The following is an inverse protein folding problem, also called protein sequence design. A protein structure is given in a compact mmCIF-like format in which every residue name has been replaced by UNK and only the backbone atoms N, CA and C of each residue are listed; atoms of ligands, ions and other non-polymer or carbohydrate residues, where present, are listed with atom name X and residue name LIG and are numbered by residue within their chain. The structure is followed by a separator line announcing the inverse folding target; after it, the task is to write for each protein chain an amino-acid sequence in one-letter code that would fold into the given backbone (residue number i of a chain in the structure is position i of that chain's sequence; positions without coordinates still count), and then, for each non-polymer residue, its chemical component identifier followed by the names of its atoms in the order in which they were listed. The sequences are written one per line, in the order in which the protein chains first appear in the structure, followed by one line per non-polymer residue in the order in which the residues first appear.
data_IF_804410456234
#
_entry.id   IF_804410456234
#
_cell.length_a   1.000
_cell.length_b   1.000
_cell.length_c   1.000
_cell.angle_alpha   90.00
_cell.angle_beta   90.00
_cell.angle_gamma   90.00
#
_symmetry.space_group_name_H-M   'P 1'
#
loop_
_entity.id
_entity.type
_entity.pdbx_description
1 polymer ?
#
# COMPACT_ATOMS: atom_id res chain seq x y z
N UNK A 1 27.28 -9.34 -18.72
CA UNK A 1 26.89 -8.34 -17.20
C UNK A 1 26.31 -7.27 -17.41
N UNK A 2 24.81 -7.09 -18.10
CA UNK A 2 24.06 -6.30 -18.60
C UNK A 2 22.86 -6.46 -17.94
N UNK A 3 22.70 -5.91 -16.33
CA UNK A 3 21.25 -6.38 -15.42
C UNK A 3 21.10 -4.54 -15.11
N UNK A 4 21.71 -3.58 -15.31
CA UNK A 4 21.85 -2.48 -14.39
C UNK A 4 21.14 -1.26 -15.43
N UNK A 5 20.73 -1.57 -16.36
CA UNK A 5 20.19 -0.31 -17.13
C UNK A 5 18.76 -0.21 -17.71
N UNK A 6 18.08 -0.80 -16.84
CA UNK A 6 16.18 -0.56 -16.75
C UNK A 6 15.68 -0.08 -15.52
N UNK A 7 16.44 0.03 -14.44
CA UNK A 7 15.57 0.44 -13.48
C UNK A 7 15.63 1.97 -12.70
N UNK A 8 16.32 2.71 -14.56
CA UNK A 8 16.27 4.13 -13.65
C UNK A 8 15.21 5.17 -14.26
N UNK A 9 14.33 4.20 -15.49
CA UNK A 9 12.86 5.01 -15.90
C UNK A 9 12.01 4.85 -15.01
N UNK A 10 11.51 4.01 -14.55
CA UNK A 10 10.64 2.82 -14.00
C UNK A 10 10.14 3.78 -12.85
N UNK A 11 10.97 4.85 -12.09
CA UNK A 11 10.58 5.49 -10.93
C UNK A 11 9.59 6.29 -10.89
N UNK A 12 9.42 7.17 -11.91
CA UNK A 12 8.49 8.07 -11.97
C UNK A 12 8.23 9.33 -10.69
N UNK A 13 9.56 9.67 -10.59
CA UNK A 13 8.99 10.94 -9.02
C UNK A 13 9.33 10.00 -7.78
N UNK A 14 9.44 8.75 -7.41
CA UNK A 14 9.03 8.40 -6.60
C UNK A 14 10.26 7.72 -5.66
N UNK A 15 10.35 7.80 -4.14
CA UNK A 15 11.69 7.63 -3.66
C UNK A 15 12.22 6.42 -3.21
N UNK A 16 11.11 5.58 -3.34
CA UNK A 16 11.18 3.97 -3.53
C UNK A 16 11.16 3.05 -4.26
N UNK A 17 11.33 2.28 -4.84
CA UNK A 17 10.97 1.38 -5.75
C UNK A 17 9.88 0.52 -4.86
N UNK A 18 8.92 -0.43 -5.63
CA UNK A 18 7.68 -1.26 -5.38
C UNK A 18 8.17 -2.46 -4.41
N UNK A 19 7.89 -2.65 -3.33
CA UNK A 19 8.37 -4.13 -2.96
C UNK A 19 7.57 -5.03 -3.77
N UNK A 20 6.60 -4.89 -4.39
CA UNK A 20 6.14 -6.53 -5.71
C UNK A 20 6.34 -5.45 -6.32
N UNK A 21 7.14 -6.52 -7.73
CA UNK A 21 6.13 -6.24 -8.62
C UNK A 21 6.62 -7.86 -9.74
N UNK A 22 5.87 -8.08 -10.79
CA UNK A 22 5.86 -8.79 -11.68
C UNK A 22 7.60 -9.24 -12.00
N UNK A 23 7.35 -10.24 -13.03
CA UNK A 23 8.59 -10.08 -13.98
C UNK A 23 8.94 -9.23 -15.07
N UNK A 24 7.51 -8.61 -15.46
CA UNK A 24 7.97 -7.72 -16.32
C UNK A 24 8.27 -6.07 -15.29
N UNK A 25 7.89 -6.28 -14.28
CA UNK A 25 8.29 -5.10 -13.54
C UNK A 25 6.86 -4.01 -13.34
N UNK A 26 6.01 -4.90 -13.80
CA UNK A 26 4.68 -4.10 -13.69
C UNK A 26 4.37 -4.44 -11.87
N UNK A 27 3.96 -3.60 -11.60
CA UNK A 27 3.70 -3.19 -9.80
C UNK A 27 2.20 -4.15 -9.31
N UNK A 28 2.48 -4.99 -8.28
CA UNK A 28 1.39 -5.74 -7.61
C UNK A 28 1.11 -5.49 -6.35
N UNK A 29 0.17 -5.17 -5.64
CA UNK A 29 -0.56 -3.80 -4.96
C UNK A 29 -0.75 -5.00 -3.74
N UNK A 30 -1.24 -4.22 -2.56
CA UNK A 30 -0.52 -4.98 -1.47
C UNK A 30 -2.55 -5.37 -1.11
N UNK A 31 -3.32 -3.88 -0.80
CA UNK A 31 -4.45 -3.79 -0.33
C UNK A 31 -5.53 -2.94 -1.44
N UNK A 32 -6.83 -3.33 -0.81
CA UNK A 32 -7.64 -2.51 -1.56
C UNK A 32 -8.00 -1.26 -0.20
N UNK A 33 -7.90 -0.44 -0.80
CA UNK A 33 -8.03 0.42 0.66
C UNK A 33 -9.87 1.44 0.73
N UNK A 34 -10.33 1.14 1.15
CA UNK A 34 -11.52 1.83 1.12
C UNK A 34 -12.05 2.68 2.17
N UNK A 35 -11.85 4.49 1.71
CA UNK A 35 -11.71 5.08 2.86
C UNK A 35 -13.47 5.49 2.61
N UNK A 36 -13.93 6.17 4.44
CA UNK A 36 -15.20 6.07 4.58
C UNK A 36 -14.60 7.19 6.13
N UNK A 37 -15.68 8.40 6.20
CA UNK A 37 -15.51 9.33 7.31
C UNK A 37 -15.01 9.15 8.20
N UNK A 38 -15.03 7.94 8.91
CA UNK A 38 -14.23 7.49 10.32
C UNK A 38 -14.41 6.23 10.33
N UNK A 39 -13.25 5.33 9.17
CA UNK A 39 -13.42 4.18 9.66
C UNK A 39 -12.82 3.41 8.00
N UNK A 40 -12.05 2.64 8.12
CA UNK A 40 -11.16 1.92 6.90
C UNK A 40 -11.46 0.62 6.86
N UNK A 41 -11.87 0.22 5.26
CA UNK A 41 -12.10 -1.02 4.93
C UNK A 41 -11.02 -1.58 3.83
N UNK A 42 -10.17 -2.82 4.39
CA UNK A 42 -9.03 -3.57 3.88
C UNK A 42 -9.71 -5.04 3.23
N UNK A 43 -9.37 -4.78 1.78
CA UNK A 43 -9.50 -6.08 1.32
C UNK A 43 -8.23 -6.77 0.64
N UNK A 44 -8.09 -8.13 0.41
CA UNK A 44 -6.37 -8.61 -0.82
C UNK A 44 -6.64 -7.80 -2.03
N UNK A 45 -5.67 -7.58 -2.56
CA UNK A 45 -5.51 -7.03 -3.65
C UNK A 45 -4.30 -8.07 -4.39
N UNK A 46 -3.61 -8.55 -3.76
CA UNK A 46 -2.29 -9.19 -4.12
C UNK A 46 -2.84 -10.44 -4.74
N UNK A 47 -1.99 -11.13 -5.89
CA UNK A 47 -2.03 -12.40 -6.40
C UNK A 47 -1.94 -13.12 -5.65
N UNK A 48 -2.52 -14.48 -6.22
CA UNK A 48 -2.03 -15.79 -5.03
C UNK A 48 -0.72 -16.49 -5.27
N UNK A 49 -0.07 -15.94 -6.07
CA UNK A 49 1.48 -16.46 -5.59
C UNK A 49 2.19 -15.24 -4.65
N UNK A 50 1.49 -13.84 -3.69
CA UNK A 50 2.21 -13.47 -3.02
C UNK A 50 1.59 -13.94 -1.41
N UNK A 51 0.12 -14.96 -1.81
CA UNK A 51 -0.35 -15.40 -0.56
C UNK A 51 0.71 -15.61 0.82
N UNK A 52 1.90 -15.96 0.22
CA UNK A 52 2.80 -16.56 1.34
C UNK A 52 3.66 -15.08 1.75
N UNK A 53 4.16 -14.37 0.87
CA UNK A 53 4.33 -13.07 1.59
C UNK A 53 4.00 -12.08 1.99
N UNK A 54 2.57 -12.07 1.71
CA UNK A 54 1.48 -11.34 2.58
C UNK A 54 1.43 -11.50 3.58
N UNK A 55 1.31 -13.10 4.26
CA UNK A 55 1.00 -13.44 5.41
C UNK A 55 2.07 -13.66 6.38
N UNK A 56 2.99 -12.89 5.85
CA UNK A 56 4.39 -12.89 6.40
C UNK A 56 4.99 -11.70 6.80
N UNK A 57 3.92 -10.49 6.14
CA UNK A 57 3.88 -9.14 6.56
C UNK A 57 3.10 -9.32 7.84
N UNK A 58 3.70 -8.17 8.62
CA UNK A 58 3.46 -7.90 10.61
C UNK A 58 1.87 -7.54 10.32
N UNK A 59 0.93 -8.04 11.16
CA UNK A 59 -0.41 -7.26 11.31
C UNK A 59 -1.14 -7.85 10.30
N UNK A 60 -0.79 -8.39 9.24
CA UNK A 60 -1.69 -8.77 8.21
C UNK A 60 -2.74 -8.78 8.33
N UNK A 61 -3.13 -9.98 8.90
CA UNK A 61 -4.27 -10.49 9.23
C UNK A 61 -5.37 -9.51 10.41
N UNK A 62 -4.59 -9.01 11.13
CA UNK A 62 -6.01 -8.15 11.59
C UNK A 62 -5.88 -6.85 11.12
N UNK A 63 -5.35 -6.67 9.84
CA UNK A 63 -5.54 -5.40 8.92
C UNK A 63 -7.09 -5.41 8.40
N UNK A 64 -6.79 -7.25 7.83
CA UNK A 64 -7.66 -7.61 7.43
C UNK A 64 -9.47 -7.41 7.90
N UNK A 65 -8.84 -7.78 9.39
CA UNK A 65 -9.92 -7.95 10.43
C UNK A 65 -10.68 -6.42 10.51
N UNK A 66 -11.63 -6.06 9.40
CA UNK A 66 -12.47 -4.73 9.02
C UNK A 66 -14.08 -4.58 8.86
N UNK A 67 -14.49 -3.37 9.59
CA UNK A 67 -13.84 -2.16 9.15
C UNK A 67 -12.98 -1.51 10.19
N UNK A 68 -11.86 -0.64 10.23
CA UNK A 68 -10.96 -0.08 11.18
C UNK A 68 -11.47 1.37 11.91
N UNK A 69 -11.03 1.88 13.12
CA UNK A 69 -11.33 3.14 13.33
C UNK A 69 -9.76 3.72 12.09
N UNK A 70 -9.47 5.06 11.81
CA UNK A 70 -8.41 5.76 11.20
C UNK A 70 -7.38 5.49 12.31
N UNK A 71 -7.46 5.30 13.55
CA UNK A 71 -6.53 5.39 14.56
C UNK A 71 -5.62 3.80 14.80
N UNK A 72 -6.80 2.71 14.53
CA UNK A 72 -6.64 1.51 14.79
C UNK A 72 -5.80 1.30 13.36
N UNK A 73 -6.60 1.78 11.80
CA UNK A 73 -5.63 1.31 10.93
C UNK A 73 -4.40 2.24 10.91
N UNK A 74 -3.41 3.39 11.40
CA UNK A 74 -2.36 3.58 11.67
C UNK A 74 -1.61 3.05 12.55
N UNK A 75 -2.48 1.98 13.65
CA UNK A 75 -1.36 1.56 14.64
C UNK A 75 -1.14 0.17 14.12
N UNK A 76 -1.71 -0.18 13.30
CA UNK A 76 -1.80 -1.83 12.52
C UNK A 76 -0.73 -1.92 11.40
N UNK A 77 -0.84 -0.54 10.47
CA UNK A 77 -0.20 -0.68 9.46
C UNK A 77 1.13 -0.35 9.08
N UNK A 78 1.70 0.59 10.93
CA UNK A 78 2.83 0.42 11.28
C UNK A 78 4.00 -0.44 10.48
N UNK A 79 3.44 -1.84 11.58
CA UNK A 79 4.14 -2.87 11.02
C UNK A 79 5.00 -3.21 9.93
N UNK A 80 4.11 -3.27 9.33
CA UNK A 80 4.21 -3.20 7.74
C UNK A 80 4.79 -2.22 6.98
N UNK A 81 4.72 -0.95 7.42
CA UNK A 81 5.64 0.36 6.56
C UNK A 81 7.22 0.04 7.15
N UNK A 82 7.27 -0.13 8.69
CA UNK A 82 8.57 -0.45 9.11
C UNK A 82 9.27 -1.28 8.71
N UNK A 83 8.43 -2.31 8.19
CA UNK A 83 8.97 -3.92 7.71
C UNK A 83 9.34 -3.44 6.31
N UNK A 84 9.14 -2.40 5.35
CA UNK A 84 9.47 -2.18 3.99
C UNK A 84 10.61 -1.16 4.24
N UNK A 85 10.62 -0.59 5.00
CA UNK A 85 11.80 0.17 5.21
C UNK A 85 13.26 -0.49 5.76
N UNK A 86 13.24 -1.59 6.18
CA UNK A 86 14.43 -2.42 6.75
C UNK A 86 14.68 -3.21 5.34
N UNK A 87 13.88 -3.49 4.24
CA UNK A 87 14.35 -4.34 3.24
C UNK A 87 15.74 -3.46 2.45
N UNK A 88 16.00 -4.10 1.93
CA UNK A 88 17.67 -3.37 1.38
C UNK A 88 17.59 -4.20 0.13
N UNK A 89 17.68 -3.00 -1.06
CA UNK A 89 17.38 -1.65 -0.60
C UNK A 89 15.37 -1.56 -0.23
N UNK A 90 15.54 -0.33 0.69
CA UNK A 90 14.05 0.23 1.18
C UNK A 90 12.98 0.16 -0.08
N UNK A 91 11.95 -0.47 0.03
CA UNK A 91 10.81 -0.23 -0.91
C UNK A 91 9.49 0.09 0.16
N UNK A 92 8.62 0.49 -1.41
CA UNK A 92 7.08 0.58 -0.32
C UNK A 92 6.07 0.09 -1.54
N UNK A 93 5.16 -0.69 -0.36
CA UNK A 93 3.91 -0.87 -0.84
C UNK A 93 3.10 -0.48 -1.10
N UNK A 94 2.44 -1.18 -2.40
CA UNK A 94 1.31 -0.05 -3.09
C UNK A 94 0.13 -1.01 -2.52
N UNK A 95 -1.03 0.59 -2.91
CA UNK A 95 -2.62 0.23 -2.41
C UNK A 95 -3.50 0.23 -3.46
N UNK A 96 -4.80 -0.15 -3.60
CA UNK A 96 -5.98 0.36 -4.51
C UNK A 96 -6.61 1.62 -3.51
N UNK A 97 -7.05 2.72 -3.67
CA UNK A 97 -7.62 3.45 -2.59
C UNK A 97 -8.87 4.29 -3.87
N UNK A 98 -10.19 3.79 -3.00
CA UNK A 98 -11.32 3.81 -3.09
C UNK A 98 -11.75 5.33 -2.27
N UNK A 99 -12.30 6.36 -2.24
CA UNK A 99 -12.64 7.12 -1.12
C UNK A 99 -13.52 7.78 -1.42
N UNK A 100 -14.79 7.44 -0.06
CA UNK A 100 -15.98 7.37 -0.35
C UNK A 100 -16.57 8.57 0.85
N UNK A 101 -15.63 9.27 0.78
CA UNK A 101 -15.55 10.88 2.10
C UNK A 101 -16.54 11.84 1.02
N UNK A 102 -17.34 12.91 1.66
CA UNK A 102 -18.02 13.52 0.41
C UNK A 102 -17.22 14.85 0.76
N UNK A 103 -17.18 14.93 2.34
CA UNK A 103 -16.16 16.30 2.51
C UNK A 103 -14.58 16.60 2.36
N UNK A 104 -14.45 17.52 1.57
CA UNK A 104 -13.07 16.92 0.50
C UNK A 104 -12.35 17.57 1.73
N UNK A 105 -12.20 18.24 3.30
CA UNK A 105 -11.50 18.11 3.90
C UNK A 105 -10.89 17.76 4.61
N UNK A 106 -11.93 16.21 4.90
CA UNK A 106 -11.06 14.99 5.83
C UNK A 106 -10.94 14.02 4.39
N UNK A 107 -11.48 14.02 3.32
CA UNK A 107 -11.21 13.30 1.93
C UNK A 107 -9.65 13.24 1.80
N UNK A 108 -9.11 14.58 1.79
CA UNK A 108 -7.39 14.78 1.19
C UNK A 108 -6.89 14.46 3.20
N UNK A 109 -7.44 14.82 4.02
CA UNK A 109 -6.78 14.45 5.38
C UNK A 109 -6.56 12.36 5.11
N UNK A 110 -7.49 11.83 4.75
CA UNK A 110 -7.53 10.61 5.29
C UNK A 110 -6.95 9.44 3.98
N UNK A 111 -7.00 10.15 2.85
CA UNK A 111 -5.86 10.58 1.69
C UNK A 111 -4.21 10.64 2.06
N UNK A 112 -4.01 11.34 2.51
CA UNK A 112 -2.79 12.01 3.30
C UNK A 112 -2.55 10.68 4.32
N UNK A 113 -3.39 10.19 4.92
CA UNK A 113 -3.05 9.12 6.03
C UNK A 113 -2.65 8.28 5.52
N UNK A 114 -3.12 7.46 4.20
CA UNK A 114 -2.56 6.18 3.65
C UNK A 114 -1.41 6.30 2.60
N UNK A 115 -0.97 7.81 2.31
CA UNK A 115 0.09 7.88 1.61
C UNK A 115 1.38 7.71 2.41
N UNK A 116 0.90 8.39 3.66
CA UNK A 116 1.99 8.00 4.82
C UNK A 116 2.64 6.66 4.77
N UNK A 117 2.57 6.11 4.38
CA UNK A 117 2.22 4.37 4.62
C UNK A 117 2.79 3.47 3.30
N UNK A 118 1.83 4.41 2.44
CA UNK A 118 1.70 3.42 0.84
C UNK A 118 1.63 4.49 -0.27
N UNK A 119 2.32 3.81 -1.00
CA UNK A 119 1.91 4.13 -2.88
C UNK A 119 0.25 3.96 -2.93
N UNK A 120 -0.32 4.79 -3.10
CA UNK A 120 -1.70 4.72 -3.61
C UNK A 120 -1.68 4.63 -4.86
N UNK A 121 -2.75 3.49 -5.86
CA UNK A 121 -3.03 4.27 -7.20
C UNK A 121 -4.67 4.32 -7.05
N UNK A 122 -5.30 5.52 -7.29
CA UNK A 122 -6.96 5.91 -7.11
C UNK A 122 -7.11 5.03 -8.32
N UNK A 123 -8.72 4.56 -8.05
CA UNK A 123 -9.76 4.21 -8.68
C UNK A 123 -10.06 5.44 -9.36
N UNK A 124 -10.27 5.60 -10.76
CA UNK A 124 -10.52 7.23 -11.64
C UNK A 124 -11.88 7.03 -11.23
N UNK A 125 -13.14 7.50 -10.68
CA UNK A 125 -14.24 6.97 -10.25
C UNK A 125 -15.45 7.34 -12.02
#
# INVERSE_FOLDING_TARGET
MAFLKNRLDANGGRDWPPCWADQNGKVQFLLNVELRSDTVTLTKAWPPEREADARALPDIDSLLATPLSHADFQSRVQGIFDWSKRQNPQCRHYVYLRNFIPDAVQSDRARLMVEGYFYKSEARR
#
